data_IF_615801998115
#
_entry.id   IF_615801998115
#
_cell.length_a   1.000
_cell.length_b   1.000
_cell.length_c   1.000
_cell.angle_alpha   90.00
_cell.angle_beta   90.00
_cell.angle_gamma   90.00
#
_symmetry.space_group_name_H-M   'P 1'
#
loop_
_entity.id
_entity.type
_entity.pdbx_description
1 polymer ?
#
# COMPACT_ATOMS: atom_id res chain seq x y z
N UNK A 1 2.94 -5.62 8.33
CA UNK A 1 2.77 -6.60 8.96
C UNK A 1 2.56 -6.45 10.34
N UNK A 2 1.75 -6.96 10.77
CA UNK A 2 0.89 -6.72 12.15
C UNK A 2 1.51 -7.52 12.93
N UNK A 3 2.32 -8.10 13.02
CA UNK A 3 2.89 -9.18 13.81
C UNK A 3 2.24 -10.48 14.00
N UNK A 4 1.43 -10.94 15.19
CA UNK A 4 0.35 -12.52 15.17
C UNK A 4 -0.95 -11.54 15.00
N UNK A 5 -0.62 -10.47 13.85
CA UNK A 5 -2.58 -9.88 13.18
C UNK A 5 -2.85 -8.83 14.08
N UNK A 6 -3.69 -8.10 13.63
CA UNK A 6 -4.24 -7.15 14.14
C UNK A 6 -5.13 -7.94 15.22
N UNK A 7 -5.89 -6.62 16.04
CA UNK A 7 -6.56 -6.85 17.47
C UNK A 7 -7.63 -6.87 17.12
N UNK A 8 -8.51 -8.06 16.44
CA UNK A 8 -9.27 -8.53 15.48
C UNK A 8 -10.62 -7.77 16.10
N UNK A 9 -10.72 -8.30 17.49
CA UNK A 9 -11.87 -7.50 18.74
C UNK A 9 -11.91 -6.25 18.40
N UNK A 10 -11.02 -5.11 18.08
CA UNK A 10 -10.60 -3.96 18.30
C UNK A 10 -11.80 -3.09 17.29
N UNK A 11 -12.60 -2.15 17.35
CA UNK A 11 -13.80 -1.26 17.27
C UNK A 11 -13.41 -1.02 16.03
N UNK A 12 -11.72 -0.71 15.55
CA UNK A 12 -11.50 -0.22 14.11
C UNK A 12 -10.51 -1.78 12.89
N UNK A 13 -10.53 -2.63 13.94
CA UNK A 13 -9.68 -3.87 13.51
C UNK A 13 -10.51 -3.62 11.87
N UNK A 14 -11.24 -3.67 11.47
CA UNK A 14 -11.59 -3.70 9.77
C UNK A 14 -10.76 -2.44 9.04
N UNK A 15 -10.14 -1.35 9.55
CA UNK A 15 -9.46 -0.60 8.79
C UNK A 15 -8.40 -1.72 8.02
N UNK A 16 -7.34 -2.21 9.01
CA UNK A 16 -6.08 -2.68 8.75
C UNK A 16 -6.64 -4.15 7.79
N UNK A 17 -7.48 -4.94 8.38
CA UNK A 17 -8.20 -5.99 7.21
C UNK A 17 -8.18 -5.93 5.90
N UNK A 18 -9.25 -4.50 5.98
CA UNK A 18 -9.62 -4.07 4.60
C UNK A 18 -8.41 -3.25 4.55
N UNK A 19 -7.46 -3.05 4.44
CA UNK A 19 -5.88 -2.64 3.58
C UNK A 19 -5.40 -3.61 3.40
N UNK A 20 -5.06 -4.80 4.13
CA UNK A 20 -4.45 -5.91 3.80
C UNK A 20 -5.30 -6.75 2.43
N UNK A 21 -6.76 -6.90 2.10
CA UNK A 21 -6.96 -7.47 1.51
C UNK A 21 -7.04 -6.47 -0.22
N UNK A 22 -7.25 -4.97 0.15
CA UNK A 22 -7.38 -4.06 -0.82
C UNK A 22 -5.51 -4.22 -1.73
N UNK A 23 -4.45 -4.52 -0.77
CA UNK A 23 -3.08 -4.84 -1.65
C UNK A 23 -3.27 -6.02 -2.04
N UNK A 24 -3.08 -7.11 -1.49
CA UNK A 24 -3.33 -8.49 -1.73
C UNK A 24 -4.18 -8.42 -2.81
N UNK A 25 -5.15 -7.78 -3.81
CA UNK A 25 -5.86 -7.59 -4.51
C UNK A 25 -5.45 -6.18 -5.70
N UNK A 26 -4.85 -5.66 -5.63
CA UNK A 26 -3.85 -4.55 -6.15
C UNK A 26 -3.67 -5.41 -7.24
N UNK A 27 -4.14 -4.63 -8.68
CA UNK A 27 -3.72 -4.93 -10.25
C UNK A 27 -2.22 -5.46 -9.87
N UNK A 28 -1.14 -4.33 -9.77
CA UNK A 28 -0.07 -4.59 -10.08
C UNK A 28 0.72 -5.71 -9.02
N UNK A 29 0.17 -6.56 -8.12
CA UNK A 29 0.33 -8.11 -8.23
C UNK A 29 -0.17 -9.37 -9.56
N UNK A 30 -1.21 -8.32 -10.18
CA UNK A 30 -1.55 -9.31 -11.20
C UNK A 30 -2.21 -10.80 -10.93
N UNK A 31 -2.74 -11.00 -9.79
CA UNK A 31 -3.63 -12.02 -9.50
C UNK A 31 -2.54 -13.15 -8.83
N UNK A 32 -1.56 -12.80 -9.13
CA UNK A 32 -0.64 -14.22 -8.52
C UNK A 32 -0.35 -13.69 -6.88
N UNK A 33 -0.85 -13.92 -6.20
CA UNK A 33 -0.71 -13.66 -4.62
C UNK A 33 -0.53 -15.07 -4.23
N UNK A 34 0.75 -14.93 -2.97
CA UNK A 34 1.26 -15.61 -1.76
C UNK A 34 0.81 -15.14 -0.75
N UNK A 35 0.36 -16.03 0.41
CA UNK A 35 -0.42 -15.90 1.74
C UNK A 35 0.66 -16.93 2.47
N UNK A 36 1.67 -16.55 3.79
CA UNK A 36 2.21 -17.14 4.46
C UNK A 36 1.57 -16.85 5.48
N UNK A 37 0.96 -17.41 6.24
CA UNK A 37 0.60 -17.73 7.47
C UNK A 37 1.45 -18.48 8.37
N UNK A 38 1.63 -17.65 9.82
CA UNK A 38 2.06 -18.55 10.48
C UNK A 38 1.48 -19.91 11.42
N UNK A 39 0.34 -20.06 11.47
CA UNK A 39 -0.61 -20.82 11.88
C UNK A 39 -0.99 -20.51 13.35
N UNK A 40 -0.80 -20.18 13.97
CA UNK A 40 -1.17 -18.97 15.40
C UNK A 40 -1.55 -17.72 15.48
N UNK A 41 -1.57 -17.12 14.61
CA UNK A 41 -2.13 -15.80 14.51
C UNK A 41 -3.22 -15.80 14.62
N UNK A 42 -3.62 -14.48 15.00
CA UNK A 42 -5.57 -13.92 14.93
C UNK A 42 -5.92 -13.56 13.83
N UNK A 43 -4.75 -13.12 13.18
CA UNK A 43 -5.81 -12.60 11.51
C UNK A 43 -4.98 -13.81 10.73
N UNK A 44 -6.48 -14.31 10.45
CA UNK A 44 -5.61 -15.95 9.70
C UNK A 44 -6.25 -15.57 8.06
N UNK A 45 -5.54 -16.05 7.23
CA UNK A 45 -5.93 -16.11 5.72
C UNK A 45 -7.27 -16.16 5.34
N UNK A 46 -8.43 -16.62 5.69
CA UNK A 46 -9.60 -16.45 5.70
C UNK A 46 -10.35 -15.55 5.79
N UNK A 47 -9.77 -14.56 6.99
CA UNK A 47 -10.40 -13.05 6.45
C UNK A 47 -9.63 -12.20 6.13
N UNK A 48 -9.11 -12.38 5.45
CA UNK A 48 -8.40 -11.48 4.34
C UNK A 48 -8.31 -11.90 2.97
N UNK A 49 -8.20 -13.01 2.65
CA UNK A 49 -8.55 -13.71 1.42
C UNK A 49 -9.87 -13.83 0.76
N UNK A 50 -10.52 -13.77 -0.07
CA UNK A 50 -11.83 -14.61 -0.71
C UNK A 50 -11.72 -16.24 -0.50
N UNK A 51 -13.13 -16.48 -0.55
CA UNK A 51 -13.03 -17.83 -0.38
C UNK A 51 -12.39 -18.79 -1.68
N UNK A 52 -12.41 -18.52 -3.08
CA UNK A 52 -12.00 -18.53 -4.23
C UNK A 52 -10.28 -18.58 -4.63
N UNK A 53 -9.79 -17.90 -3.52
CA UNK A 53 -8.21 -17.58 -3.31
C UNK A 53 -7.69 -18.40 -2.70
N UNK A 54 -8.60 -19.26 -1.42
CA UNK A 54 -8.10 -20.00 -0.62
C UNK A 54 -7.58 -21.48 -0.94
N UNK A 55 -6.61 -21.57 -1.71
CA UNK A 55 -6.10 -22.85 -2.59
C UNK A 55 -4.46 -22.82 -1.73
N UNK A 56 -4.01 -24.51 -2.02
CA UNK A 56 -2.50 -24.99 -1.79
C UNK A 56 -1.67 -24.03 -2.56
N UNK A 57 -2.42 -23.29 -3.88
CA UNK A 57 -1.30 -22.89 -4.72
C UNK A 57 -1.24 -21.24 -3.93
N UNK A 58 -2.19 -20.64 -3.32
CA UNK A 58 -2.21 -19.30 -2.67
C UNK A 58 -1.28 -19.22 -1.12
N UNK A 59 -1.63 -20.36 -0.37
CA UNK A 59 -2.18 -20.11 0.70
C UNK A 59 -1.08 -21.34 1.27
N UNK A 60 0.13 -21.06 2.56
CA UNK A 60 0.78 -21.80 3.09
C UNK A 60 0.96 -21.44 4.42
N UNK A 61 1.03 -22.46 5.52
CA UNK A 61 1.22 -22.07 6.77
C UNK A 61 2.43 -22.70 7.69
N UNK A 62 3.22 -21.68 8.08
CA UNK A 62 4.74 -22.21 8.38
C UNK A 62 4.81 -23.39 9.50
N UNK A 63 3.61 -23.43 10.25
CA UNK A 63 3.86 -24.39 11.32
C UNK A 63 3.04 -25.79 10.81
N UNK A 64 2.83 -26.34 9.49
CA UNK A 64 2.95 -27.58 8.79
C UNK A 64 3.88 -27.96 8.44
N UNK A 65 4.96 -27.62 8.61
CA UNK A 65 5.73 -28.32 7.71
C UNK A 65 7.50 -28.75 9.23
N UNK A 66 8.03 -29.49 9.35
CA UNK A 66 8.78 -30.63 9.97
C UNK A 66 10.24 -29.48 10.20
N UNK A 67 10.34 -28.45 10.29
CA UNK A 67 11.39 -27.30 10.10
C UNK A 67 11.72 -26.14 9.41
N UNK A 68 12.60 -25.95 9.57
CA UNK A 68 13.07 -25.00 8.66
C UNK A 68 13.37 -24.85 7.28
N UNK A 69 14.39 -26.68 6.59
CA UNK A 69 14.34 -26.52 5.38
C UNK A 69 13.29 -26.82 4.35
N UNK A 70 12.36 -27.98 5.16
CA UNK A 70 11.22 -27.88 4.47
C UNK A 70 10.14 -26.86 3.84
N UNK A 71 9.79 -26.05 5.49
CA UNK A 71 9.33 -24.76 4.90
C UNK A 71 9.61 -24.12 4.12
N UNK A 72 11.01 -23.54 4.46
CA UNK A 72 11.79 -22.95 3.01
C UNK A 72 11.36 -23.52 1.68
N UNK A 73 11.92 -24.51 1.58
CA UNK A 73 11.60 -25.42 0.10
C UNK A 73 9.87 -25.29 -0.70
N UNK A 74 9.46 -25.34 0.57
CA UNK A 74 7.71 -25.20 0.24
C UNK A 74 7.46 -23.59 -0.22
N UNK A 75 7.94 -22.59 0.30
CA UNK A 75 7.42 -21.55 0.27
C UNK A 75 8.36 -20.74 -1.17
N UNK A 76 9.43 -21.37 -1.38
CA UNK A 76 10.57 -21.16 -2.67
C UNK A 76 9.88 -21.33 -3.93
N UNK A 77 9.54 -22.59 -3.61
CA UNK A 77 8.76 -23.35 -4.85
C UNK A 77 7.19 -22.98 -4.87
N UNK A 78 6.55 -23.00 -4.08
CA UNK A 78 5.42 -21.83 -4.21
C UNK A 78 5.41 -20.49 -4.95
N UNK A 79 6.84 -19.72 -4.90
CA UNK A 79 7.27 -18.13 -5.02
C UNK A 79 8.05 -18.47 -6.44
N UNK A 80 8.34 -19.96 -7.32
CA UNK A 80 8.81 -20.16 -8.21
C UNK A 80 7.73 -20.43 -9.15
N UNK A 81 6.52 -21.28 -8.93
CA UNK A 81 5.34 -21.32 -9.64
C UNK A 81 4.69 -19.94 -10.25
N UNK A 82 4.49 -19.06 -8.93
CA UNK A 82 4.28 -17.75 -9.68
C UNK A 82 5.15 -16.98 -10.24
N UNK A 83 6.19 -17.09 -10.22
CA UNK A 83 7.12 -16.32 -10.95
C UNK A 83 7.17 -16.76 -12.55
N UNK A 84 7.06 -17.70 -12.28
CA UNK A 84 6.99 -18.61 -13.53
C UNK A 84 5.95 -18.05 -14.86
N UNK A 85 4.51 -17.84 -14.23
CA UNK A 85 3.94 -17.48 -14.31
C UNK A 85 3.48 -15.80 -14.85
N UNK A 86 4.30 -15.11 -13.94
CA UNK A 86 4.38 -13.53 -14.32
C UNK A 86 5.51 -13.05 -15.13
N UNK A 87 6.78 -14.02 -15.45
CA UNK A 87 7.49 -13.82 -16.52
C UNK A 87 7.08 -13.93 -17.71
N UNK A 88 6.18 -14.88 -17.94
CA UNK A 88 5.26 -14.97 -18.97
C UNK A 88 4.64 -13.70 -19.76
N UNK A 89 4.25 -12.51 -18.99
CA UNK A 89 3.52 -11.29 -19.07
C UNK A 89 4.87 -10.62 -20.08
N UNK A 90 4.31 -9.97 -21.19
CA UNK A 90 5.03 -8.70 -21.94
C UNK A 90 4.14 -7.42 -21.35
N UNK A 91 5.12 -6.34 -21.75
CA UNK A 91 5.49 -5.34 -21.37
C UNK A 91 4.11 -4.80 -22.81
N UNK A 92 3.26 -3.76 -22.72
CA UNK A 92 2.29 -2.83 -23.33
C UNK A 92 3.01 -1.27 -23.27
N UNK A 93 2.65 -0.40 -24.04
CA UNK A 93 2.48 0.78 -24.09
C UNK A 93 1.44 1.41 -23.61
N UNK A 94 1.28 2.43 -22.68
CA UNK A 94 0.38 2.87 -22.13
C UNK A 94 0.42 3.98 -21.95
N UNK A 95 -0.47 5.28 -22.27
CA UNK A 95 -0.53 6.48 -21.93
C UNK A 95 -0.41 7.01 -20.42
N UNK A 96 0.63 7.77 -20.23
CA UNK A 96 0.93 8.08 -18.94
C UNK A 96 0.19 8.35 -17.95
N UNK A 97 -1.21 9.03 -18.32
CA UNK A 97 -2.78 9.35 -17.99
C UNK A 97 -3.08 7.93 -17.22
N UNK A 98 -2.35 6.79 -17.54
CA UNK A 98 -3.27 5.54 -16.42
C UNK A 98 -1.98 4.97 -15.36
N UNK A 99 -1.09 5.97 -14.99
CA UNK A 99 0.30 5.94 -14.13
C UNK A 99 -0.60 6.69 -12.84
N UNK A 100 -0.64 5.89 -11.83
CA UNK A 100 -0.85 5.99 -10.50
C UNK A 100 -0.05 5.89 -9.75
N UNK A 101 0.74 7.10 -8.99
CA UNK A 101 1.81 7.26 -7.81
C UNK A 101 1.87 7.56 -6.81
N UNK A 102 1.39 6.69 -5.82
CA UNK A 102 1.57 6.78 -4.11
C UNK A 102 2.59 7.68 -3.52
N UNK A 103 2.80 7.83 -2.74
CA UNK A 103 4.26 8.82 -2.34
C UNK A 103 3.47 9.16 -0.61
N UNK A 104 4.76 8.33 -0.48
CA UNK A 104 4.99 8.50 1.30
C UNK A 104 6.11 9.13 1.90
N UNK A 105 6.91 9.47 2.60
CA UNK A 105 8.29 9.97 3.08
C UNK A 105 8.92 8.66 4.52
N UNK A 106 9.48 8.19 3.97
CA UNK A 106 10.07 7.00 5.36
C UNK A 106 10.58 6.97 5.49
N UNK A 107 11.94 8.09 6.02
CA UNK A 107 12.90 8.41 6.23
C UNK A 107 12.77 8.95 7.86
N UNK A 108 12.12 10.12 7.79
CA UNK A 108 11.51 11.35 8.91
C UNK A 108 13.13 11.77 9.58
N UNK A 109 14.40 12.37 8.70
CA UNK A 109 15.23 13.31 8.49
C UNK A 109 15.38 14.39 8.46
N UNK A 110 15.72 15.16 8.27
CA UNK A 110 16.24 16.76 8.19
C UNK A 110 16.55 16.78 7.08
N UNK A 111 17.34 15.58 6.35
CA UNK A 111 18.37 15.93 4.83
C UNK A 111 17.40 15.30 3.65
N UNK A 112 16.28 14.91 4.51
CA UNK A 112 15.57 14.43 3.27
C UNK A 112 15.02 15.01 2.83
N UNK A 113 13.89 16.63 3.53
CA UNK A 113 13.63 17.84 3.08
C UNK A 113 14.07 18.39 2.52
N UNK A 114 15.75 18.09 2.22
CA UNK A 114 16.76 18.84 1.60
C UNK A 114 17.04 18.33 -0.24
N UNK A 115 16.83 17.05 0.14
CA UNK A 115 17.21 16.03 -1.35
C UNK A 115 16.16 15.49 -1.70
N UNK A 116 15.79 14.45 -0.89
CA UNK A 116 14.57 13.37 -1.73
C UNK A 116 13.65 14.10 -1.67
N UNK A 117 12.86 14.27 -0.70
CA UNK A 117 11.56 15.02 -0.80
C UNK A 117 11.13 16.15 -2.10
N UNK A 118 12.43 17.26 -2.48
CA UNK A 118 12.48 18.33 -3.07
C UNK A 118 12.43 17.58 -4.88
N UNK A 119 13.27 16.63 -4.73
CA UNK A 119 13.62 15.84 -5.73
C UNK A 119 12.23 14.55 -6.35
N UNK A 120 11.47 14.16 -5.77
CA UNK A 120 10.51 13.31 -5.70
C UNK A 120 9.07 14.38 -6.06
N UNK A 121 9.60 15.48 -5.48
CA UNK A 121 8.49 16.27 -5.67
C UNK A 121 8.42 17.47 -7.24
N UNK A 122 9.25 17.38 -7.56
CA UNK A 122 9.94 17.74 -8.98
C UNK A 122 9.32 16.86 -9.55
N UNK A 123 9.56 14.98 -9.42
CA UNK A 123 8.87 14.18 -10.60
C UNK A 123 8.02 14.21 -10.50
N UNK A 124 7.29 14.31 -9.48
CA UNK A 124 5.82 14.58 -9.11
C UNK A 124 4.77 15.69 -10.19
N UNK A 125 5.92 16.69 -10.31
CA UNK A 125 4.87 17.93 -10.45
C UNK A 125 5.23 17.47 -12.65
N UNK A 126 6.69 16.79 -12.48
CA UNK A 126 6.61 16.41 -14.35
C UNK A 126 5.60 15.28 -14.99
N UNK A 127 5.40 14.33 -13.80
CA UNK A 127 4.59 13.34 -14.09
C UNK A 127 2.62 14.12 -14.37
N UNK A 128 2.75 14.91 -13.16
CA UNK A 128 1.35 15.48 -13.56
C UNK A 128 1.22 16.10 -14.92
N UNK A 129 2.48 16.87 -15.47
CA UNK A 129 2.18 17.59 -16.07
C UNK A 129 2.10 16.77 -17.16
N UNK A 130 2.84 15.61 -17.39
CA UNK A 130 2.49 14.32 -18.56
C UNK A 130 0.75 13.87 -18.17
N UNK A 131 0.19 14.03 -17.74
CA UNK A 131 -1.23 13.39 -17.12
C UNK A 131 -1.22 12.40 -16.20
N UNK A 132 -0.39 12.00 -15.59
CA UNK A 132 -0.39 10.91 -14.15
C UNK A 132 -1.02 11.64 -13.11
N UNK A 133 -1.45 10.63 -12.73
CA UNK A 133 -2.00 10.82 -11.05
C UNK A 133 -0.87 11.09 -10.07
N UNK A 134 -0.21 11.66 -9.12
CA UNK A 134 -0.05 11.63 -8.48
C UNK A 134 -0.81 11.97 -6.74
N UNK A 135 -0.64 11.01 -5.90
CA UNK A 135 -1.24 10.50 -4.36
C UNK A 135 0.09 10.64 -3.27
N UNK A 136 -0.57 11.90 -2.42
CA UNK A 136 0.59 11.63 -0.77
C UNK A 136 -0.49 11.64 -0.16
N UNK A 137 -0.28 10.90 1.40
CA UNK A 137 -0.53 10.28 2.53
C UNK A 137 -0.21 11.55 3.58
N UNK A 138 -0.05 11.19 4.69
CA UNK A 138 0.15 11.66 5.80
C UNK A 138 -0.10 13.84 5.86
N UNK A 139 -1.35 13.41 6.43
CA UNK A 139 -2.37 14.97 6.47
C UNK A 139 -1.21 15.75 7.17
N UNK A 140 -0.43 15.17 8.26
CA UNK A 140 -0.30 15.77 9.29
C UNK A 140 1.23 16.67 8.80
N UNK A 141 2.00 16.06 8.13
CA UNK A 141 2.95 16.16 7.27
C UNK A 141 2.93 17.61 6.73
N UNK A 142 1.83 17.85 6.18
CA UNK A 142 1.62 19.44 5.24
C UNK A 142 0.82 20.57 5.76
N UNK A 143 0.28 20.39 7.23
CA UNK A 143 -0.59 20.91 8.11
C UNK A 143 0.24 22.48 8.24
N UNK A 144 1.64 22.48 8.13
CA UNK A 144 2.15 23.55 8.18
C UNK A 144 2.70 24.40 6.97
N UNK A 145 1.94 23.88 5.73
CA UNK A 145 2.37 24.28 4.33
C UNK A 145 0.91 24.25 3.85
N UNK A 146 0.28 23.65 4.37
CA UNK A 146 -1.45 23.77 3.26
C UNK A 146 -1.65 25.00 2.83
N UNK A 147 -1.24 26.46 2.94
CA UNK A 147 -1.45 27.26 2.07
C UNK A 147 -0.83 27.31 0.83
N UNK A 148 0.38 26.63 0.70
CA UNK A 148 1.08 26.20 -0.32
C UNK A 148 0.31 25.36 -1.51
N UNK A 149 -0.44 24.47 -0.71
CA UNK A 149 -1.04 23.38 -1.66
C UNK A 149 -2.64 24.12 -1.91
N UNK A 150 -3.45 24.90 -0.73
CA UNK A 150 -4.83 25.55 -1.55
C UNK A 150 -3.94 26.58 -2.43
N UNK A 151 -3.10 27.18 -2.72
CA UNK A 151 -2.50 28.03 -3.91
C UNK A 151 -2.76 27.43 -4.92
N UNK A 152 -2.74 25.94 -5.18
CA UNK A 152 -2.18 25.16 -6.18
C UNK A 152 -4.05 24.55 -6.38
N UNK A 153 -4.87 24.55 -5.83
CA UNK A 153 -6.17 23.88 -6.17
C UNK A 153 -6.69 24.92 -7.12
N UNK A 154 -7.42 23.91 -7.97
CA UNK A 154 -7.74 24.28 -9.41
C UNK A 154 -8.94 25.23 -9.44
N UNK A 155 -9.59 25.24 -7.99
CA UNK A 155 -10.59 26.51 -7.63
C UNK A 155 -11.33 26.63 -6.26
N UNK A 156 -11.90 26.97 -6.14
CA UNK A 156 -12.13 27.51 -4.83
C UNK A 156 -13.08 26.25 -4.01
N UNK A 157 -13.61 25.76 -4.43
CA UNK A 157 -14.79 24.50 -3.68
C UNK A 157 -13.12 23.49 -2.92
N UNK A 158 -12.37 22.96 -4.23
CA UNK A 158 -11.62 22.36 -3.66
C UNK A 158 -10.88 22.76 -2.56
N UNK A 159 -10.31 24.13 -2.73
CA UNK A 159 -9.37 24.60 -1.55
C UNK A 159 -9.76 24.86 -0.20
N UNK A 160 -11.43 24.66 -0.35
CA UNK A 160 -12.10 25.21 0.92
C UNK A 160 -12.18 23.75 1.36
N UNK A 161 -12.41 22.77 1.15
CA UNK A 161 -12.67 21.23 1.76
C UNK A 161 -11.01 20.57 2.12
N UNK A 162 -9.71 21.10 1.44
CA UNK A 162 -8.88 21.08 1.72
C UNK A 162 -8.71 21.79 3.22
N UNK A 163 -9.04 23.19 3.51
CA UNK A 163 -9.18 23.46 4.36
C UNK A 163 -9.77 23.01 5.91
N UNK A 164 -10.88 22.81 5.55
CA UNK A 164 -12.17 21.82 5.89
C UNK A 164 -11.32 20.44 6.42
N UNK A 165 -10.97 20.21 6.02
CA UNK A 165 -10.21 18.59 6.08
C UNK A 165 -8.46 18.70 7.09
N UNK A 166 -8.52 20.07 7.40
CA UNK A 166 -6.60 20.36 7.56
C UNK A 166 -7.66 20.68 9.27
N UNK A 167 -8.49 21.56 9.61
CA UNK A 167 -9.55 21.99 10.92
C UNK A 167 -10.24 20.75 11.43
N UNK A 168 -10.47 19.96 10.56
CA UNK A 168 -10.76 18.48 11.06
C UNK A 168 -9.72 17.36 11.99
N UNK A 169 -8.81 17.74 10.93
CA UNK A 169 -7.37 16.73 11.35
C UNK A 169 -6.77 17.43 12.88
N UNK A 170 -6.92 18.65 12.61
CA UNK A 170 -6.38 19.49 14.13
C UNK A 170 -7.02 19.08 15.24
N UNK A 171 -8.50 19.01 15.21
CA UNK A 171 -9.56 18.65 16.10
C UNK A 171 -9.12 17.39 16.64
N UNK A 172 -8.85 16.66 15.84
CA UNK A 172 -8.78 14.98 15.70
C UNK A 172 -7.63 15.12 17.03
N UNK A 173 -6.64 15.41 16.27
CA UNK A 173 -4.84 15.47 17.29
C UNK A 173 -5.03 15.78 18.73
N UNK A 174 -5.81 17.00 18.93
CA UNK A 174 -6.08 17.78 20.30
C UNK A 174 -6.82 16.80 21.09
#
# INVERSE_FOLDING_TARGET
>A
PYGCGVAINAPLAYIPIRAITNVIRHPNFGGEIMVVGLGCEKLTYDRVLPPEDITPENVLTLQDYAGHDAMMNAILEMADKKLQKLNKRTREELPLSDLLIGMQCGGSDAFSGISANPSAGYAADMLVRGGATVMFSEVTEVRDGVHMLAARCPDAHTRDRLAEEMKWYDKYLA
#
